data_IF_918916678224
#
_entry.id   IF_918916678224
#
_cell.length_a   1.000
_cell.length_b   1.000
_cell.length_c   1.000
_cell.angle_alpha   90.00
_cell.angle_beta   90.00
_cell.angle_gamma   90.00
#
_symmetry.space_group_name_H-M   'P 1'
#
loop_
_entity.id
_entity.type
_entity.pdbx_description
1 polymer ?
#
# COMPACT_ATOMS: atom_id res chain seq x y z
N UNK A 1 -41.32 15.61 6.29
CA UNK A 1 -40.55 15.33 8.02
C UNK A 1 -39.47 14.62 7.38
N UNK A 2 -38.08 14.43 8.34
CA UNK A 2 -36.81 13.93 7.96
C UNK A 2 -36.78 12.54 7.95
N UNK A 3 -35.98 12.65 6.82
CA UNK A 3 -34.67 11.51 7.77
C UNK A 3 -33.59 11.33 6.66
N UNK A 4 -32.28 11.62 6.85
CA UNK A 4 -30.79 10.61 6.39
C UNK A 4 -30.49 9.30 5.92
N UNK A 5 -30.07 9.08 4.56
CA UNK A 5 -28.85 7.93 4.84
C UNK A 5 -28.23 8.40 3.86
N UNK A 6 -26.89 9.39 4.53
CA UNK A 6 -25.52 9.28 3.75
C UNK A 6 -25.07 7.95 3.77
N UNK A 7 -24.85 7.33 3.19
CA UNK A 7 -23.50 6.19 2.80
C UNK A 7 -22.61 6.34 3.01
N UNK A 8 -21.84 6.70 3.74
CA UNK A 8 -20.73 6.07 4.29
C UNK A 8 -19.44 6.43 3.54
N UNK A 9 -18.26 6.89 3.42
CA UNK A 9 -17.40 6.60 2.68
C UNK A 9 -16.51 5.79 3.41
N UNK A 10 -16.10 4.33 2.47
CA UNK A 10 -15.01 3.57 2.71
C UNK A 10 -14.92 2.77 1.45
N UNK A 11 -13.64 2.71 0.40
CA UNK A 11 -12.99 1.54 0.19
C UNK A 11 -13.95 0.98 -0.73
N UNK A 12 -13.82 0.97 -2.30
CA UNK A 12 -14.19 0.32 -3.00
C UNK A 12 -12.45 0.40 -3.92
N UNK A 13 -11.42 0.97 -3.83
CA UNK A 13 -10.73 0.36 -4.62
C UNK A 13 -9.91 -0.57 -5.29
N UNK A 14 -11.11 -1.00 -6.24
CA UNK A 14 -10.86 -2.55 -6.65
C UNK A 14 -9.91 -3.84 -6.52
N UNK A 15 -9.99 -4.89 -5.99
CA UNK A 15 -9.77 -5.62 -6.50
C UNK A 15 -9.99 -6.44 -7.91
N UNK A 16 -8.82 -5.64 -8.69
CA UNK A 16 -8.31 -6.31 -9.91
C UNK A 16 -7.48 -7.67 -9.99
N UNK A 17 -8.57 -8.70 -9.72
CA UNK A 17 -7.79 -10.22 -10.29
C UNK A 17 -7.56 -10.22 -11.44
N UNK A 18 -6.51 -10.66 -11.90
CA UNK A 18 -6.62 -11.94 -12.93
C UNK A 18 -5.73 -10.69 -13.98
N UNK A 19 -4.67 -10.39 -14.11
CA UNK A 19 -3.27 -10.89 -15.33
C UNK A 19 -2.20 -9.91 -14.96
N UNK A 20 -1.34 -10.49 -14.28
CA UNK A 20 -0.34 -10.36 -14.05
C UNK A 20 0.74 -9.30 -13.77
N UNK A 21 0.07 -8.74 -12.84
CA UNK A 21 -0.26 -6.58 -12.88
C UNK A 21 1.20 -6.33 -12.24
N UNK A 22 1.70 -6.07 -13.25
CA UNK A 22 3.32 -5.78 -13.22
C UNK A 22 2.99 -4.29 -12.27
N UNK A 23 3.53 -4.43 -10.98
CA UNK A 23 3.37 -3.54 -9.43
C UNK A 23 3.31 -1.84 -10.32
N UNK A 24 2.23 -1.74 -10.32
CA UNK A 24 2.08 0.00 -10.71
C UNK A 24 3.17 0.86 -10.25
N UNK A 25 4.07 1.60 -11.51
CA UNK A 25 5.50 1.76 -11.11
C UNK A 25 4.94 3.03 -9.84
N UNK A 26 4.09 3.41 -9.59
CA UNK A 26 4.18 4.84 -8.69
C UNK A 26 4.30 3.92 -6.94
N UNK A 27 3.34 2.89 -7.21
CA UNK A 27 3.35 2.17 -5.97
C UNK A 27 4.65 1.15 -5.83
N UNK A 28 5.97 1.11 -7.00
CA UNK A 28 6.89 0.80 -6.25
C UNK A 28 7.74 1.70 -5.92
N UNK A 29 7.28 2.90 -6.61
CA UNK A 29 8.20 4.23 -6.13
C UNK A 29 8.05 4.39 -4.70
N UNK A 30 6.50 4.57 -4.21
CA UNK A 30 6.53 4.54 -2.85
C UNK A 30 6.75 4.31 -2.25
N UNK A 31 6.95 2.59 -2.65
CA UNK A 31 7.41 1.61 -1.39
C UNK A 31 8.83 1.47 -1.67
N UNK A 32 9.72 1.97 -2.59
CA UNK A 32 10.78 2.05 -2.29
C UNK A 32 11.15 3.60 -1.37
N UNK A 33 10.64 4.72 -1.55
CA UNK A 33 11.08 5.46 -1.06
C UNK A 33 10.28 5.12 0.61
N UNK A 34 9.33 4.37 1.36
CA UNK A 34 9.17 3.80 2.64
C UNK A 34 10.68 3.13 2.93
N UNK A 35 11.29 2.16 2.08
CA UNK A 35 12.23 1.70 2.59
C UNK A 35 13.24 2.80 2.69
N UNK A 36 13.87 3.59 1.61
CA UNK A 36 15.05 4.18 2.31
C UNK A 36 14.57 5.28 3.12
N UNK A 37 13.34 5.34 3.56
CA UNK A 37 13.36 6.70 5.12
C UNK A 37 13.18 5.44 6.22
N UNK A 38 13.26 4.03 6.47
CA UNK A 38 13.07 3.48 7.57
C UNK A 38 14.45 3.46 8.53
N UNK A 39 15.96 4.00 8.09
CA UNK A 39 17.00 4.30 8.65
C UNK A 39 16.77 5.36 9.67
N UNK A 40 15.76 6.03 9.04
CA UNK A 40 15.57 7.31 9.94
C UNK A 40 14.07 7.64 10.75
N UNK A 41 13.01 7.21 9.74
CA UNK A 41 12.14 7.38 10.18
C UNK A 41 11.48 5.84 11.11
N UNK A 42 12.05 4.50 10.98
CA UNK A 42 11.66 3.43 11.64
C UNK A 42 10.70 2.58 10.75
N UNK A 43 10.21 1.19 11.26
CA UNK A 43 9.65 0.45 9.86
C UNK A 43 8.14 1.29 10.40
N UNK A 44 7.43 1.87 11.53
CA UNK A 44 6.34 1.54 11.81
C UNK A 44 5.49 2.86 11.01
N UNK A 45 6.61 3.73 10.94
CA UNK A 45 6.01 4.97 10.32
C UNK A 45 6.60 4.94 9.00
N UNK A 46 7.12 3.89 8.26
CA UNK A 46 7.40 3.23 6.66
C UNK A 46 5.87 2.95 6.54
N UNK A 47 5.57 2.02 7.29
CA UNK A 47 4.17 1.49 6.98
C UNK A 47 3.08 2.60 7.13
N UNK A 48 2.73 3.25 7.89
CA UNK A 48 1.82 4.06 8.39
C UNK A 48 1.97 5.12 7.22
N UNK A 49 2.87 5.60 6.14
CA UNK A 49 3.19 6.31 5.39
C UNK A 49 2.70 5.45 3.49
N UNK A 50 2.79 4.07 3.90
CA UNK A 50 2.22 3.32 3.02
C UNK A 50 0.92 2.93 3.07
N UNK A 51 0.03 3.26 4.01
CA UNK A 51 -1.25 3.32 4.57
C UNK A 51 -1.68 4.28 4.17
N UNK A 52 -1.42 5.31 4.31
CA UNK A 52 -1.89 6.88 4.11
C UNK A 52 -2.05 7.26 2.31
N UNK A 53 -1.30 6.12 2.09
CA UNK A 53 -0.91 6.17 0.45
C UNK A 53 -1.35 5.08 -0.45
N UNK A 54 -2.84 4.51 0.38
CA UNK A 54 -3.48 3.47 -0.14
C UNK A 54 -2.77 2.27 -0.89
N UNK A 55 -1.44 2.11 -0.61
CA UNK A 55 -0.83 0.73 -0.57
C UNK A 55 -1.82 -0.63 -0.10
N UNK A 56 -1.64 -1.81 -0.82
CA UNK A 56 -2.75 -3.00 -0.08
C UNK A 56 -1.22 -3.03 1.38
N UNK A 57 -2.51 -3.86 2.19
CA UNK A 57 -0.97 -3.92 3.06
C UNK A 57 -0.64 -5.01 3.47
N UNK A 58 -1.29 -6.35 2.48
CA UNK A 58 -0.02 -7.29 1.72
C UNK A 58 1.55 -7.04 0.94
N UNK A 59 0.76 -5.91 0.01
CA UNK A 59 2.42 -5.34 -0.50
C UNK A 59 3.12 -4.67 0.27
N UNK A 60 2.69 -4.11 1.73
CA UNK A 60 3.77 -3.24 2.53
C UNK A 60 4.24 -4.41 3.37
N UNK A 61 3.55 -5.31 3.68
CA UNK A 61 4.58 -6.40 4.45
C UNK A 61 5.19 -7.31 4.04
N UNK A 62 4.75 -7.50 2.52
CA UNK A 62 5.86 -8.07 1.41
C UNK A 62 7.31 -7.16 1.42
N UNK A 63 6.67 -6.03 1.10
CA UNK A 63 8.16 -4.70 0.85
C UNK A 63 8.40 -4.84 2.00
N UNK A 64 8.03 -4.54 3.10
CA UNK A 64 8.69 -3.88 4.50
C UNK A 64 9.88 -5.22 5.67
N UNK A 65 8.95 -6.29 5.15
CA UNK A 65 8.75 -7.72 6.55
C UNK A 65 9.98 -8.85 5.65
N UNK A 66 9.73 -8.55 4.32
CA UNK A 66 10.19 -10.28 3.36
C UNK A 66 10.53 -9.53 1.70
N UNK A 67 11.99 -8.88 2.18
CA UNK A 67 13.01 -8.07 1.56
C UNK A 67 13.24 -8.92 -0.07
N UNK A 68 13.90 -10.30 1.04
CA UNK A 68 14.15 -11.09 -0.17
C UNK A 68 13.06 -11.83 -1.16
N UNK A 69 11.37 -11.70 -1.05
CA UNK A 69 10.74 -12.70 -1.60
C UNK A 69 9.96 -11.16 -2.92
N UNK A 70 10.91 -9.88 -3.01
CA UNK A 70 11.08 -9.37 -4.11
C UNK A 70 12.03 -9.28 -5.44
N UNK A 71 12.11 -10.73 -5.77
CA UNK A 71 13.11 -11.32 -6.79
C UNK A 71 11.79 -10.90 -8.00
N UNK A 72 12.79 -9.98 -8.82
CA UNK A 72 13.16 -9.58 -9.76
C UNK A 72 12.12 -9.75 -11.07
N UNK A 73 11.92 -8.55 -11.50
CA UNK A 73 11.33 -7.84 -12.50
C UNK A 73 12.28 -7.09 -12.95
#
# INVERSE_FOLDING_TARGET
MMINETPDAASVSGVQAGHRQRVDGRTRDLVNQAIASIPTLGLARAAEFLATMNVPAEVAVRALVYPKLRRAS
#
